data_IF_216772434052
#
_entry.id   IF_216772434052
#
_cell.length_a   1.000
_cell.length_b   1.000
_cell.length_c   1.000
_cell.angle_alpha   90.00
_cell.angle_beta   90.00
_cell.angle_gamma   90.00
#
_symmetry.space_group_name_H-M   'P 1'
#
loop_
_entity.id
_entity.type
_entity.pdbx_description
1 polymer ?
#
# COMPACT_ATOMS: atom_id res chain seq x y z
N UNK A 1 15.45 37.23 -38.69
CA UNK A 1 14.43 36.24 -38.73
C UNK A 1 15.17 34.73 -37.14
N UNK A 2 14.18 35.25 -36.59
CA UNK A 2 14.41 34.38 -35.25
C UNK A 2 13.06 33.48 -35.50
N UNK A 3 13.55 32.01 -35.99
CA UNK A 3 12.12 31.24 -35.91
C UNK A 3 12.37 30.72 -34.87
N UNK A 4 10.81 30.59 -34.34
CA UNK A 4 11.11 29.99 -32.43
C UNK A 4 10.98 28.74 -32.88
N UNK A 5 11.99 27.67 -32.01
CA UNK A 5 11.81 26.16 -31.93
C UNK A 5 10.44 25.59 -32.05
N UNK A 6 9.36 24.60 -32.90
CA UNK A 6 8.16 24.59 -32.69
C UNK A 6 8.44 23.34 -31.83
N UNK A 7 7.81 23.53 -30.44
CA UNK A 7 7.15 22.34 -29.41
C UNK A 7 7.13 21.31 -29.85
N UNK A 8 7.40 20.27 -29.88
CA UNK A 8 7.22 18.71 -30.00
C UNK A 8 5.73 18.63 -29.30
N UNK A 9 4.55 19.09 -30.29
CA UNK A 9 3.44 18.54 -29.54
C UNK A 9 3.16 16.92 -29.30
N UNK A 10 3.79 16.59 -28.24
CA UNK A 10 3.82 14.92 -28.02
C UNK A 10 2.44 14.68 -28.22
N UNK A 11 2.13 13.54 -29.28
CA UNK A 11 0.34 13.12 -29.48
C UNK A 11 -0.27 12.97 -28.28
N UNK A 12 -1.30 12.89 -28.16
CA UNK A 12 -2.29 13.20 -26.71
C UNK A 12 -2.18 11.72 -26.88
N UNK A 13 -1.03 10.61 -26.48
CA UNK A 13 -1.63 9.16 -25.90
C UNK A 13 -2.82 9.05 -25.82
N UNK A 14 -3.70 8.29 -26.00
CA UNK A 14 -5.17 7.97 -25.86
C UNK A 14 -5.45 7.74 -24.31
N UNK A 15 -6.00 8.23 -23.56
CA UNK A 15 -6.83 8.31 -22.14
C UNK A 15 -6.32 6.58 -21.78
N UNK A 16 -5.44 5.97 -21.64
CA UNK A 16 -5.93 4.65 -21.27
C UNK A 16 -6.85 4.65 -19.59
N UNK A 17 -7.42 3.76 -19.89
CA UNK A 17 -8.36 3.64 -18.38
C UNK A 17 -7.89 1.94 -17.83
N UNK A 18 -7.48 1.94 -16.36
CA UNK A 18 -7.63 0.78 -16.06
C UNK A 18 -8.43 -0.42 -16.14
N UNK A 19 -8.38 -1.60 -16.01
CA UNK A 19 -9.02 -2.31 -16.84
C UNK A 19 -10.71 -2.83 -15.45
N UNK A 20 -9.56 -2.62 -14.13
CA UNK A 20 -10.44 -3.18 -13.27
C UNK A 20 -11.72 -1.65 -12.68
N UNK A 21 -11.45 -0.86 -13.06
CA UNK A 21 -11.48 0.41 -12.13
C UNK A 21 -12.36 1.96 -13.74
N UNK A 22 -11.54 1.57 -14.71
CA UNK A 22 -12.23 2.82 -15.40
C UNK A 22 -11.33 3.17 -15.30
N UNK A 23 -11.05 3.93 -14.34
CA UNK A 23 -10.42 5.23 -13.70
C UNK A 23 -9.33 5.18 -15.11
N UNK A 24 -9.03 6.63 -15.17
CA UNK A 24 -7.84 7.50 -15.74
C UNK A 24 -6.17 6.42 -15.42
N UNK A 25 -5.78 5.80 -16.13
CA UNK A 25 -4.62 5.88 -15.98
C UNK A 25 -2.92 7.57 -16.24
N UNK A 26 -2.08 7.13 -15.19
CA UNK A 26 -1.02 8.09 -15.03
C UNK A 26 -0.37 8.32 -16.90
N UNK A 27 -0.40 8.86 -17.19
CA UNK A 27 0.81 9.07 -18.53
C UNK A 27 1.56 8.34 -18.49
N UNK A 28 2.50 8.05 -17.62
CA UNK A 28 3.65 7.09 -17.26
C UNK A 28 3.62 5.70 -16.62
N UNK A 29 2.38 5.68 -16.66
CA UNK A 29 1.40 4.09 -16.33
C UNK A 29 1.38 3.21 -17.39
N UNK A 30 2.62 2.30 -17.56
CA UNK A 30 2.45 0.91 -19.22
C UNK A 30 1.50 0.58 -18.60
N UNK A 31 0.94 -0.09 -17.43
CA UNK A 31 0.39 -1.56 -17.14
C UNK A 31 -1.16 -1.11 -17.29
N UNK A 32 -1.73 -2.39 -17.04
CA UNK A 32 -3.15 -2.57 -17.36
C UNK A 32 -4.12 -1.89 -16.43
N UNK A 33 -3.56 -1.59 -15.28
CA UNK A 33 -3.97 -1.66 -13.91
C UNK A 33 -3.51 -0.09 -13.45
N UNK A 34 -4.44 0.74 -12.65
CA UNK A 34 -4.10 1.50 -11.70
C UNK A 34 -3.40 1.19 -10.94
N UNK A 35 -2.29 1.79 -9.75
CA UNK A 35 -1.52 1.34 -8.89
C UNK A 35 -2.40 1.09 -7.59
N UNK A 36 -3.76 1.14 -6.99
CA UNK A 36 -4.59 0.85 -6.20
C UNK A 36 -5.06 -0.18 -6.64
N UNK A 37 -5.66 -1.06 -8.22
CA UNK A 37 -6.27 -2.13 -8.66
C UNK A 37 -4.81 -3.11 -8.10
N UNK A 38 -3.77 -2.38 -8.97
CA UNK A 38 -2.49 -3.78 -9.13
C UNK A 38 -2.47 -4.00 -8.01
N UNK A 39 -1.92 -3.09 -6.77
CA UNK A 39 -1.85 -3.25 -5.29
C UNK A 39 -3.35 -4.23 -4.49
N UNK A 40 -4.24 -4.18 -4.69
CA UNK A 40 -5.08 -5.23 -4.53
C UNK A 40 -5.16 -6.50 -4.91
N UNK A 41 -4.77 -6.93 -5.99
CA UNK A 41 -4.76 -8.04 -7.05
C UNK A 41 -3.85 -8.43 -6.36
N UNK A 42 -2.20 -8.29 -6.37
CA UNK A 42 -1.27 -8.47 -5.40
C UNK A 42 -1.27 -8.63 -3.90
N UNK A 43 -2.41 -7.90 -3.37
CA UNK A 43 -2.85 -8.58 -2.03
C UNK A 43 -3.72 -9.84 -2.03
N UNK A 44 -4.84 -9.78 -2.98
CA UNK A 44 -5.65 -11.14 -3.49
C UNK A 44 -4.59 -12.38 -3.66
N UNK A 45 -3.87 -12.40 -4.26
CA UNK A 45 -2.87 -13.36 -5.05
C UNK A 45 -1.71 -13.77 -3.72
N UNK A 46 -1.02 -12.85 -2.53
CA UNK A 46 -0.52 -13.22 -1.93
C UNK A 46 -0.98 -13.82 -0.54
N UNK A 47 -2.55 -13.22 -0.33
CA UNK A 47 -3.24 -13.96 0.71
C UNK A 47 -3.76 -15.46 0.14
N UNK A 48 -4.02 -15.67 -1.10
CA UNK A 48 -4.40 -17.12 -1.34
C UNK A 48 -3.17 -17.99 -1.29
N UNK A 49 -2.03 -17.44 -1.58
CA UNK A 49 -0.89 -18.17 -1.30
C UNK A 49 -0.22 -18.45 0.36
N UNK A 50 -0.85 -17.43 1.29
CA UNK A 50 0.06 -17.42 2.71
C UNK A 50 -0.87 -17.24 3.89
N UNK A 51 -2.23 -17.52 3.23
CA UNK A 51 -3.49 -17.76 4.68
C UNK A 51 -3.11 -19.51 4.20
N UNK A 52 -3.64 -19.95 5.50
CA UNK A 52 -4.66 -21.57 5.28
C UNK A 52 -5.78 -21.08 5.21
N UNK A 53 -5.97 -22.31 3.95
CA UNK A 53 -7.48 -22.28 3.05
C UNK A 53 -9.06 -22.13 3.60
N UNK A 54 -8.75 -22.24 4.78
CA UNK A 54 -9.66 -22.63 5.91
C UNK A 54 -10.49 -21.22 6.26
N UNK A 55 -10.22 -20.00 6.46
CA UNK A 55 -9.96 -18.77 6.95
C UNK A 55 -11.26 -18.16 6.46
N UNK A 56 -11.44 -18.26 5.07
CA UNK A 56 -11.85 -17.47 4.17
C UNK A 56 -12.48 -17.23 3.18
N UNK A 57 -14.12 -16.83 3.58
CA UNK A 57 -14.97 -17.15 2.49
C UNK A 57 -14.67 -16.29 1.08
N UNK A 58 -13.58 -15.13 0.93
CA UNK A 58 -13.89 -14.51 -0.37
C UNK A 58 -12.50 -13.63 -0.26
N UNK A 59 -12.11 -13.12 -1.72
CA UNK A 59 -10.87 -12.69 -1.71
C UNK A 59 -11.19 -11.30 -1.89
N UNK A 60 -12.54 -10.53 -1.68
CA UNK A 60 -12.59 -9.53 -2.14
C UNK A 60 -12.91 -9.18 -0.03
N UNK A 61 -13.52 -10.08 0.56
CA UNK A 61 -13.03 -9.56 2.11
C UNK A 61 -11.92 -9.36 2.60
N UNK A 62 -11.18 -10.26 1.89
CA UNK A 62 -9.58 -10.41 2.07
C UNK A 62 -8.88 -8.91 2.02
N UNK A 63 -9.45 -8.19 0.38
CA UNK A 63 -9.18 -6.82 0.57
C UNK A 63 -9.56 -5.76 0.81
N UNK A 64 -10.36 -5.76 2.23
CA UNK A 64 -11.58 -4.76 3.28
C UNK A 64 -10.46 -5.44 4.66
N UNK A 65 -9.62 -6.35 4.53
CA UNK A 65 -8.94 -6.60 6.07
C UNK A 65 -7.14 -5.81 5.91
N UNK A 66 -7.09 -4.78 7.00
CA UNK A 66 -6.41 -4.19 7.33
C UNK A 66 -4.78 -5.46 7.06
N UNK A 67 -3.54 -4.86 6.47
CA UNK A 67 -2.45 -5.43 6.77
C UNK A 67 -2.29 -6.23 7.76
N UNK A 68 -1.92 -5.37 8.94
CA UNK A 68 -2.22 -5.20 10.40
C UNK A 68 -3.02 -6.79 10.78
N UNK A 69 -4.18 -6.84 10.65
CA UNK A 69 -5.13 -7.78 11.05
C UNK A 69 -4.71 -9.46 10.19
N UNK A 70 -4.20 -9.13 8.60
CA UNK A 70 -3.73 -10.18 8.16
C UNK A 70 -2.31 -11.13 8.98
N UNK A 71 -1.38 -9.58 9.15
CA UNK A 71 -0.15 -10.30 10.39
C UNK A 71 -1.09 -11.19 11.31
N UNK A 72 -1.88 -10.73 12.56
CA UNK A 72 -2.82 -11.16 13.65
C UNK A 72 -3.09 -12.50 13.08
N UNK A 73 -3.71 -12.42 11.78
CA UNK A 73 -4.45 -14.04 11.21
C UNK A 73 -3.62 -14.80 11.28
N UNK A 74 -2.28 -14.71 10.67
CA UNK A 74 -0.72 -15.51 10.73
C UNK A 74 -0.31 -15.71 12.18
N UNK A 75 -0.40 -15.12 12.90
CA UNK A 75 0.16 -14.51 13.71
C UNK A 75 1.92 -14.83 13.56
N UNK A 76 1.71 -14.10 12.48
CA UNK A 76 3.66 -13.17 12.15
C UNK A 76 3.77 -12.25 13.18
N UNK A 77 5.26 -12.11 13.51
CA UNK A 77 5.81 -10.78 14.14
C UNK A 77 6.04 -10.10 12.82
N UNK A 78 5.23 -8.43 13.50
CA UNK A 78 5.42 -7.23 12.13
C UNK A 78 7.05 -7.45 11.46
N UNK A 79 8.20 -8.15 12.35
CA UNK A 79 9.85 -7.91 11.99
C UNK A 79 9.61 -9.09 10.75
N UNK A 80 8.56 -9.83 10.79
CA UNK A 80 8.86 -10.98 9.38
C UNK A 80 7.91 -10.35 8.57
N UNK A 81 6.57 -10.48 9.02
CA UNK A 81 5.72 -9.97 7.95
C UNK A 81 6.20 -8.70 7.22
N UNK A 82 6.26 -7.48 7.37
CA UNK A 82 6.76 -6.44 6.50
C UNK A 82 8.01 -6.36 5.66
N UNK A 83 8.75 -7.19 5.53
CA UNK A 83 9.55 -8.00 4.67
C UNK A 83 9.29 -8.68 3.57
N UNK A 84 8.22 -9.48 4.61
CA UNK A 84 7.75 -10.76 3.28
C UNK A 84 6.80 -9.46 2.38
N UNK A 85 5.60 -8.74 2.25
CA UNK A 85 4.75 -8.10 2.05
C UNK A 85 5.53 -7.09 0.99
N UNK A 86 6.78 -6.58 1.73
CA UNK A 86 7.52 -6.06 0.59
C UNK A 86 8.27 -6.37 -0.40
N UNK A 87 8.72 -7.82 -0.20
CA UNK A 87 9.50 -8.85 -0.92
C UNK A 87 8.00 -9.56 -2.12
N UNK A 88 6.95 -9.48 -1.86
CA UNK A 88 5.79 -9.98 -2.44
C UNK A 88 5.14 -8.61 -3.49
N UNK A 89 5.37 -7.72 -3.36
CA UNK A 89 4.81 -6.22 -3.57
C UNK A 89 3.09 -5.87 -3.35
N UNK A 90 3.21 -5.93 -2.07
CA UNK A 90 1.99 -5.78 -1.51
C UNK A 90 1.95 -4.65 -0.71
N UNK A 91 2.98 -3.93 -0.56
CA UNK A 91 3.44 -2.76 0.30
C UNK A 91 4.19 -2.66 -0.69
N UNK A 92 4.25 -1.16 -1.53
CA UNK A 92 5.53 -0.53 -2.74
C UNK A 92 6.79 -0.58 -2.00
N UNK A 93 7.31 -0.83 -3.00
CA UNK A 93 8.82 -1.53 -3.37
C UNK A 93 9.63 -0.01 -2.82
N UNK A 94 9.10 1.40 -2.87
CA UNK A 94 9.36 2.22 -2.57
C UNK A 94 9.44 2.27 -0.98
N UNK A 95 9.32 1.78 -0.26
CA UNK A 95 8.39 1.47 1.07
C UNK A 95 9.56 0.83 1.99
N UNK A 96 10.72 -0.13 1.31
CA UNK A 96 11.92 -0.76 1.40
C UNK A 96 12.64 0.31 1.97
N UNK A 97 13.41 1.38 2.19
CA UNK A 97 13.91 2.07 2.64
C UNK A 97 13.46 2.56 4.40
N UNK A 98 12.04 2.60 4.38
CA UNK A 98 11.57 2.55 5.54
C UNK A 98 11.21 1.81 6.51
N UNK A 99 11.48 0.31 6.31
CA UNK A 99 11.20 -1.09 6.39
C UNK A 99 11.35 -1.22 8.11
N UNK A 100 12.71 -0.53 8.55
CA UNK A 100 12.88 -0.38 10.40
C UNK A 100 11.83 0.30 10.53
N UNK A 101 11.29 1.90 10.13
CA UNK A 101 10.21 2.75 10.58
C UNK A 101 8.93 2.10 10.57
N UNK A 102 8.52 1.38 9.77
CA UNK A 102 7.32 0.45 9.51
C UNK A 102 6.92 -0.62 10.40
N UNK A 103 8.00 -1.39 10.80
CA UNK A 103 8.12 -2.63 12.01
C UNK A 103 7.28 -1.12 13.48
N UNK A 104 8.12 -0.33 13.59
CA UNK A 104 7.97 -0.12 14.77
C UNK A 104 6.57 0.35 15.12
N UNK A 105 6.09 1.33 13.89
CA UNK A 105 4.93 1.85 13.51
C UNK A 105 3.74 0.94 13.79
N UNK A 106 3.54 -0.35 13.44
CA UNK A 106 2.96 -1.26 13.64
C UNK A 106 3.36 -1.69 15.37
N UNK A 107 4.37 -1.73 15.87
CA UNK A 107 4.28 -1.83 17.42
C UNK A 107 3.84 -0.82 18.18
N UNK A 108 3.26 0.48 17.38
CA UNK A 108 2.67 1.85 18.21
C UNK A 108 1.29 2.04 17.68
N UNK A 109 0.64 0.43 17.08
CA UNK A 109 -0.89 0.99 17.82
C UNK A 109 -1.69 1.45 18.90
N UNK A 110 -2.97 2.22 18.53
CA UNK A 110 -3.46 2.77 19.19
C UNK A 110 -2.52 4.42 19.89
N UNK A 111 -1.21 4.58 19.79
CA UNK A 111 -0.82 5.51 19.56
C UNK A 111 -1.41 6.65 18.76
N UNK A 112 -1.23 8.27 19.20
CA UNK A 112 -1.69 9.06 17.92
C UNK A 112 -0.92 9.33 17.32
N UNK A 113 -1.06 10.13 15.69
CA UNK A 113 -0.62 9.76 14.51
C UNK A 113 0.41 11.21 15.05
N UNK A 114 0.66 12.49 15.70
CA UNK A 114 1.26 12.94 16.03
C UNK A 114 2.53 13.10 17.39
N UNK A 115 2.05 12.06 17.90
CA UNK A 115 2.82 11.23 19.05
C UNK A 115 4.20 10.16 18.12
N UNK A 116 3.49 9.19 17.20
CA UNK A 116 4.34 7.90 16.62
C UNK A 116 5.10 9.04 15.26
N UNK A 117 5.12 10.35 15.01
CA UNK A 117 5.41 11.31 13.54
C UNK A 117 6.71 11.50 14.89
N UNK A 118 5.95 12.04 16.19
CA UNK A 118 7.37 12.98 16.88
C UNK A 118 8.61 11.49 17.16
N UNK A 119 8.40 10.65 17.49
CA UNK A 119 9.01 9.18 17.80
C UNK A 119 9.77 8.41 16.97
N UNK A 120 9.11 8.56 15.18
CA UNK A 120 9.95 7.83 14.23
C UNK A 120 10.53 8.77 14.07
N UNK A 121 10.07 10.22 13.77
CA UNK A 121 11.06 11.54 13.24
C UNK A 121 10.91 12.00 11.70
N UNK A 122 9.20 11.41 11.89
CA UNK A 122 8.87 11.78 10.08
C UNK A 122 7.46 12.57 10.68
N UNK A 123 6.93 12.96 9.41
CA UNK A 123 5.50 13.95 9.37
C UNK A 123 4.42 12.88 9.93
N UNK A 124 3.60 14.08 10.33
CA UNK A 124 2.07 13.93 10.84
C UNK A 124 1.71 12.73 9.65
N UNK A 125 1.67 13.34 8.75
CA UNK A 125 0.62 13.02 7.56
C UNK A 125 2.16 11.94 6.46
N UNK A 126 2.85 11.74 6.83
CA UNK A 126 3.85 10.28 6.39
C UNK A 126 2.88 8.98 7.52
N UNK A 127 3.16 9.13 8.70
CA UNK A 127 2.40 8.07 9.72
C UNK A 127 0.72 8.26 9.36
N UNK A 128 0.24 9.00 8.83
CA UNK A 128 -1.23 8.76 8.46
C UNK A 128 -1.30 7.65 7.45
N UNK A 129 -0.64 8.34 6.31
CA UNK A 129 -0.39 7.87 4.72
C UNK A 129 -0.12 5.85 4.82
N UNK A 130 0.88 5.55 6.25
CA UNK A 130 1.23 4.51 6.31
C UNK A 130 0.40 3.32 7.03
N UNK A 131 -0.62 4.38 7.88
CA UNK A 131 -1.14 3.64 9.07
C UNK A 131 -2.25 3.68 7.89
N UNK A 132 -2.82 4.31 7.24
CA UNK A 132 -3.92 3.59 6.31
C UNK A 132 -3.25 2.60 5.31
N UNK A 133 -2.27 2.65 4.58
CA UNK A 133 -1.42 1.27 3.79
C UNK A 133 -1.45 -0.25 4.21
N UNK A 134 -0.80 0.01 5.84
CA UNK A 134 -0.89 -0.75 6.79
C UNK A 134 -2.43 -1.44 7.41
N UNK A 135 -3.59 -0.72 7.00
CA UNK A 135 -4.68 -0.81 7.10
C UNK A 135 -4.54 -0.84 9.15
N UNK A 136 -3.79 -0.28 10.10
CA UNK A 136 -3.45 0.12 11.15
C UNK A 136 -4.53 1.02 11.31
N UNK A 137 -5.79 0.73 12.13
CA UNK A 137 -6.76 1.54 12.23
C UNK A 137 -6.11 2.06 13.83
N UNK A 138 -7.00 3.62 13.91
CA UNK A 138 -6.86 4.70 14.54
C UNK A 138 -7.68 4.04 15.83
N UNK A 139 -8.04 2.64 16.73
CA UNK A 139 -8.43 2.03 17.18
C UNK A 139 -7.68 1.84 18.62
N UNK A 140 -8.08 3.07 19.68
CA UNK A 140 -7.78 2.37 21.15
C UNK A 140 -8.31 1.10 21.22
N UNK A 141 -6.98 0.31 21.16
CA UNK A 141 -7.70 -1.05 22.48
C UNK A 141 -7.71 -0.28 23.51
N UNK A 142 -9.58 -0.55 23.89
CA UNK A 142 -9.73 -0.62 24.74
C UNK A 142 -9.15 -1.60 25.42
N UNK A 143 -9.03 -1.34 26.78
CA UNK A 143 -8.27 -2.34 27.49
C UNK A 143 -9.02 -3.47 28.18
#
# INVERSE_FOLDING_TARGET
MNSRPLRLVTPKQGERKCEICSCFLANHNLEKLCSPCSNQEKRKSWLSKSLNPSFVTSAEELAKIGIVELIAINKLSAEVAIPLLLKSGVLPGRLRRYQSLLVQLVAMQGVSNSAAARKLNVTRWTVAAWRERLGIKNTKLEP
#
